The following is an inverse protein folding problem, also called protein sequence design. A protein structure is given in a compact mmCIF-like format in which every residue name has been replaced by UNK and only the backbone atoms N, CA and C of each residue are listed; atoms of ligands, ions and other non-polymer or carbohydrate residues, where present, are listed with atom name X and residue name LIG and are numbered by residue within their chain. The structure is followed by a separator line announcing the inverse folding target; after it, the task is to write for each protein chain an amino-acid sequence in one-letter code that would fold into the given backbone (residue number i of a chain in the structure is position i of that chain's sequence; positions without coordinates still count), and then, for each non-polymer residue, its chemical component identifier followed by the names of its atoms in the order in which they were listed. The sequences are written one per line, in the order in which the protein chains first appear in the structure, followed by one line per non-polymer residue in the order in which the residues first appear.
data_IF_778446523016
#
_entry.id   IF_778446523016
#
_cell.length_a   1.000
_cell.length_b   1.000
_cell.length_c   1.000
_cell.angle_alpha   90.00
_cell.angle_beta   90.00
_cell.angle_gamma   90.00
#
_symmetry.space_group_name_H-M   'P 1'
#
loop_
_entity.id
_entity.type
_entity.pdbx_description
1 polymer ?
#
# COMPACT_ATOMS: atom_id res chain seq x y z
N UNK A 1 -5.67 -14.56 -20.35
CA UNK A 1 -7.30 -14.54 -19.48
C UNK A 1 -6.99 -13.18 -18.49
N UNK A 2 -7.34 -12.39 -18.67
CA UNK A 2 -7.00 -10.55 -17.91
C UNK A 2 -7.39 -11.01 -16.58
N UNK A 3 -6.65 -10.70 -15.76
CA UNK A 3 -6.84 -10.27 -14.19
C UNK A 3 -7.94 -9.42 -14.07
N UNK A 4 -9.17 -9.76 -13.95
CA UNK A 4 -10.01 -8.83 -13.40
C UNK A 4 -9.70 -7.93 -11.83
N UNK A 5 -8.86 -7.28 -12.07
CA UNK A 5 -8.02 -6.44 -10.19
C UNK A 5 -10.03 -5.23 -10.35
N UNK A 6 -10.39 -5.17 -9.24
CA UNK A 6 -11.44 -4.66 -9.27
C UNK A 6 -11.19 -3.09 -9.60
N UNK A 7 -12.07 -2.56 -10.50
CA UNK A 7 -11.62 -1.43 -10.08
C UNK A 7 -11.54 -0.66 -9.06
N UNK A 8 -12.17 -0.51 -7.81
CA UNK A 8 -11.46 0.03 -6.78
C UNK A 8 -10.09 -0.08 -6.04
N UNK A 9 -9.50 -1.43 -6.80
CA UNK A 9 -8.20 -1.69 -6.15
C UNK A 9 -7.25 -1.10 -7.23
N UNK A 10 -7.67 -0.65 -8.33
CA UNK A 10 -6.75 -0.29 -9.79
C UNK A 10 -6.26 1.27 -9.20
N UNK A 11 -7.84 1.79 -8.57
CA UNK A 11 -7.54 3.49 -8.17
C UNK A 11 -6.88 3.32 -6.89
N UNK A 12 -6.79 2.75 -5.86
CA UNK A 12 -6.25 2.43 -5.07
C UNK A 12 -4.77 2.24 -5.20
N UNK A 13 -4.21 1.75 -5.95
CA UNK A 13 -3.05 1.29 -6.54
C UNK A 13 -1.95 2.65 -7.35
N UNK A 14 -3.32 2.84 -8.56
CA UNK A 14 -2.10 4.19 -8.84
C UNK A 14 -2.39 5.32 -8.10
N UNK A 15 -3.54 5.73 -7.17
CA UNK A 15 -3.74 6.80 -6.39
C UNK A 15 -2.22 6.67 -5.14
N UNK A 16 -2.20 5.66 -4.47
CA UNK A 16 -0.78 5.23 -3.87
C UNK A 16 0.33 5.72 -4.67
N UNK A 17 0.71 5.54 -6.25
CA UNK A 17 1.52 5.42 -6.73
C UNK A 17 1.78 7.19 -6.91
N UNK A 18 1.05 8.07 -7.72
CA UNK A 18 0.98 9.14 -7.62
C UNK A 18 1.28 10.06 -6.48
N UNK A 19 0.44 9.89 -5.09
CA UNK A 19 0.96 10.24 -3.30
C UNK A 19 2.50 10.04 -3.38
N UNK A 20 2.76 8.45 -3.67
CA UNK A 20 3.91 8.37 -3.34
C UNK A 20 5.56 8.98 -4.07
N UNK A 21 4.67 9.27 -5.08
CA UNK A 21 5.92 10.20 -6.23
C UNK A 21 5.92 11.17 -5.78
N UNK A 22 4.85 12.28 -5.38
CA UNK A 22 4.63 13.24 -4.95
C UNK A 22 5.20 13.43 -3.59
N UNK A 23 5.69 12.28 -2.76
CA UNK A 23 6.25 12.97 -1.27
C UNK A 23 8.07 12.31 -1.88
N UNK A 24 8.31 12.07 -2.94
CA UNK A 24 9.88 11.77 -3.45
C UNK A 24 10.31 13.28 -3.90
N UNK A 25 8.93 13.72 -5.03
CA UNK A 25 9.34 15.14 -5.22
C UNK A 25 9.29 16.18 -4.50
N UNK A 26 8.77 15.88 -3.32
CA UNK A 26 8.32 17.26 -1.96
C UNK A 26 9.42 16.68 -0.93
N UNK A 27 10.12 15.61 -0.88
CA UNK A 27 11.10 15.64 0.01
C UNK A 27 12.01 16.68 0.53
N UNK A 28 12.29 16.93 1.87
CA UNK A 28 12.96 18.10 1.64
C UNK A 28 14.57 17.74 1.67
N UNK A 29 15.52 18.78 1.21
CA UNK A 29 16.54 18.22 0.61
C UNK A 29 17.81 17.85 1.86
N UNK A 30 17.47 18.99 2.97
CA UNK A 30 18.57 19.12 4.01
C UNK A 30 17.86 19.33 5.27
N UNK A 31 18.86 18.50 6.29
CA UNK A 31 17.64 18.59 7.61
C UNK A 31 17.74 20.01 7.96
N UNK A 32 18.31 20.99 7.92
CA UNK A 32 18.62 22.21 8.51
C UNK A 32 16.91 22.67 8.49
N UNK A 33 16.24 22.37 7.11
CA UNK A 33 15.10 22.83 6.63
C UNK A 33 14.00 22.37 7.55
N UNK A 34 14.01 21.54 8.05
CA UNK A 34 12.99 20.74 9.45
C UNK A 34 13.32 21.46 10.30
N UNK A 35 14.69 22.35 10.56
CA UNK A 35 13.94 23.66 11.77
C UNK A 35 13.18 24.59 11.82
N UNK A 36 12.11 24.72 10.37
CA UNK A 36 11.26 25.93 10.17
C UNK A 36 9.90 24.73 10.88
N UNK A 37 9.46 25.59 11.16
CA UNK A 37 8.17 24.14 12.18
C UNK A 37 7.24 24.34 11.43
N UNK A 38 6.63 25.02 10.41
CA UNK A 38 5.92 25.08 9.36
C UNK A 38 6.06 23.83 8.22
N UNK A 39 7.65 23.33 8.09
CA UNK A 39 7.98 22.10 7.31
C UNK A 39 8.05 21.11 8.05
N UNK A 40 7.90 21.11 9.23
CA UNK A 40 8.19 20.10 9.97
C UNK A 40 7.00 19.06 10.05
N UNK A 41 5.91 20.39 10.23
CA UNK A 41 4.26 19.94 10.40
C UNK A 41 4.07 18.98 8.75
N UNK A 42 4.63 19.64 8.10
CA UNK A 42 3.67 19.35 6.93
C UNK A 42 4.10 18.10 6.92
N UNK A 43 5.57 17.64 6.98
CA UNK A 43 5.84 16.60 6.73
C UNK A 43 5.66 15.35 7.70
N UNK A 44 5.38 15.57 8.82
CA UNK A 44 4.33 14.77 9.72
C UNK A 44 3.14 14.83 9.34
N UNK A 45 2.51 15.73 8.62
CA UNK A 45 1.07 15.48 8.38
C UNK A 45 1.39 14.20 7.20
N UNK A 46 2.23 14.85 6.20
CA UNK A 46 1.98 14.03 5.07
C UNK A 46 2.42 12.58 5.09
N UNK A 47 3.39 12.35 5.76
CA UNK A 47 3.94 10.90 6.93
C UNK A 47 2.55 10.29 7.12
N UNK A 48 1.57 10.74 8.15
CA UNK A 48 0.91 10.25 8.52
C UNK A 48 -0.54 9.79 7.76
N UNK A 49 -0.34 10.92 7.06
CA UNK A 49 -1.51 10.51 5.67
C UNK A 49 -0.92 9.28 5.19
N UNK A 50 0.25 8.99 4.55
CA UNK A 50 0.15 8.14 3.82
C UNK A 50 0.12 6.86 4.57
N UNK A 51 1.11 6.55 5.71
CA UNK A 51 0.60 5.48 6.62
C UNK A 51 -0.84 5.36 7.08
N UNK A 52 -1.52 5.82 7.04
CA UNK A 52 -3.39 6.07 6.56
C UNK A 52 -3.46 4.68 5.76
N UNK A 53 -3.09 5.72 4.45
CA UNK A 53 -2.99 4.88 3.29
C UNK A 53 -2.98 3.62 2.88
N UNK A 54 -1.67 3.61 3.19
CA UNK A 54 -0.78 2.37 3.34
C UNK A 54 -2.02 1.21 4.08
N UNK A 55 -1.99 1.36 5.54
CA UNK A 55 -2.63 0.53 5.87
C UNK A 55 -4.40 0.47 5.65
N UNK A 56 -5.12 1.39 5.25
CA UNK A 56 -5.95 0.96 4.74
C UNK A 56 -5.81 0.17 3.10
N UNK A 57 -5.00 -0.09 2.39
CA UNK A 57 -4.51 -0.37 1.25
C UNK A 57 -4.27 -2.33 1.81
N UNK A 58 -3.31 -2.49 2.81
CA UNK A 58 -3.02 -3.74 3.08
C UNK A 58 -4.67 -4.16 3.74
N UNK A 59 -5.61 -3.29 4.78
CA UNK A 59 -6.66 -3.82 4.91
C UNK A 59 -7.68 -4.44 4.42
N UNK A 60 -7.33 -3.81 3.05
CA UNK A 60 -8.21 -4.05 1.92
C UNK A 60 -7.92 -5.32 1.42
N UNK A 61 -6.66 -4.88 1.02
CA UNK A 61 -6.30 -6.46 0.67
C UNK A 61 -6.15 -7.44 1.49
N UNK A 62 -5.87 -7.35 2.51
CA UNK A 62 -6.31 -8.76 3.46
C UNK A 62 -7.29 -9.34 3.71
N UNK A 63 -8.84 -8.51 2.91
CA UNK A 63 -10.20 -8.92 3.54
C UNK A 63 -10.11 -10.44 2.10
N UNK A 64 -9.17 -9.94 1.18
CA UNK A 64 -9.57 -11.09 0.19
C UNK A 64 -8.67 -12.32 0.84
N UNK A 65 -9.49 -13.35 1.15
CA UNK A 65 -8.64 -14.63 0.68
C UNK A 65 -7.77 -14.86 0.00
N UNK A 66 -6.75 -15.48 -0.38
CA UNK A 66 -5.37 -15.35 -1.43
C UNK A 66 -5.85 -16.72 -2.56
N UNK A 67 -7.11 -16.89 -2.33
CA UNK A 67 -7.39 -18.10 -3.38
C UNK A 67 -8.70 -17.27 -4.17
N UNK A 68 -9.49 -16.66 -3.79
CA UNK A 68 -10.55 -16.33 -4.38
C UNK A 68 -11.39 -16.40 -6.24
N UNK A 69 -9.72 -16.50 -6.38
CA UNK A 69 -9.96 -17.55 -8.17
C UNK A 69 -9.33 -18.42 -8.39
N UNK A 70 -8.95 -19.33 -7.68
CA UNK A 70 -8.57 -20.85 -8.05
C UNK A 70 -9.47 -21.41 -8.63
N UNK A 71 -9.56 -21.80 -9.75
CA UNK A 71 -10.45 -22.82 -10.25
C UNK A 71 -9.59 -24.38 -10.18
N UNK A 72 -8.52 -24.18 -9.35
CA UNK A 72 -7.14 -25.54 -9.25
C UNK A 72 -7.90 -25.81 -7.88
N UNK A 73 -7.90 -26.90 -7.69
CA UNK A 73 -7.84 -27.39 -6.41
C UNK A 73 -6.23 -26.91 -5.27
N UNK A 74 -6.18 -26.72 -4.24
CA UNK A 74 -4.64 -26.56 -3.33
C UNK A 74 -4.23 -28.13 -3.18
N UNK A 75 -3.15 -28.12 -3.82
CA UNK A 75 -2.44 -29.86 -4.00
C UNK A 75 -2.21 -29.99 -2.45
N UNK A 76 -2.41 -31.07 -1.76
CA UNK A 76 -2.03 -31.44 -0.03
C UNK A 76 -1.13 -31.27 0.08
N UNK A 77 -0.21 -31.15 -0.28
CA UNK A 77 1.56 -30.95 -0.14
C UNK A 77 1.63 -29.83 0.10
N UNK A 78 1.10 -28.92 0.05
CA UNK A 78 1.26 -27.30 0.11
C UNK A 78 0.51 -27.32 1.57
N UNK A 79 -1.06 -27.55 1.69
CA UNK A 79 -1.50 -27.28 2.93
C UNK A 79 -0.56 -28.23 4.30
N UNK A 80 -0.22 -29.23 3.85
CA UNK A 80 0.73 -29.86 4.81
C UNK A 80 2.13 -28.53 5.48
N UNK A 81 2.66 -28.03 3.99
CA UNK A 81 3.71 -27.37 4.30
C UNK A 81 3.60 -26.17 5.16
N UNK A 82 2.71 -25.33 5.18
CA UNK A 82 2.08 -24.64 5.40
C UNK A 82 1.59 -24.76 7.40
N UNK A 83 1.25 -25.90 7.41
CA UNK A 83 1.08 -26.00 8.94
C UNK A 83 2.17 -26.38 9.94
N UNK A 84 3.41 -26.62 9.22
CA UNK A 84 4.66 -27.11 10.12
C UNK A 84 5.76 -25.90 10.24
#
# INVERSE_FOLDING_TARGET
MGTKHTTLGKVLHWGFLVLYAYGIFKQIDDLSELEDTALLLFEIAFATLFLVIVILRYAYMRRFETFQGATVPVSAVHKKSARA
#
